data_IF_601278711174
#
_entry.id   IF_601278711174
#
_cell.length_a   1.000
_cell.length_b   1.000
_cell.length_c   1.000
_cell.angle_alpha   90.00
_cell.angle_beta   90.00
_cell.angle_gamma   90.00
#
_symmetry.space_group_name_H-M   'P 1'
#
loop_
_entity.id
_entity.type
_entity.pdbx_description
1 polymer ?
#
# COMPACT_ATOMS: atom_id res chain seq x y z
N UNK A 1 -12.49 -10.85 -2.67
CA UNK A 1 -11.79 -11.00 -1.38
C UNK A 1 -10.53 -9.65 -1.44
N UNK A 2 -10.67 -9.29 0.15
CA UNK A 2 -10.47 -7.68 0.38
C UNK A 2 -9.14 -7.10 -0.68
N UNK A 3 -8.31 -8.22 -1.51
CA UNK A 3 -7.40 -7.45 -1.77
C UNK A 3 -7.66 -6.74 -3.45
N UNK A 4 -8.29 -7.43 -4.03
CA UNK A 4 -8.85 -7.16 -5.27
C UNK A 4 -9.55 -5.22 -5.02
N UNK A 5 -10.21 -5.37 -3.96
CA UNK A 5 -10.60 -3.90 -3.90
C UNK A 5 -10.04 -2.96 -3.64
N UNK A 6 -8.84 -3.11 -2.66
CA UNK A 6 -7.81 -2.64 -2.22
C UNK A 6 -6.67 -1.96 -2.64
N UNK A 7 -6.54 -3.21 -3.50
CA UNK A 7 -5.83 -2.41 -4.57
C UNK A 7 -6.08 -1.95 -5.99
N UNK A 8 -7.44 -2.04 -6.28
CA UNK A 8 -8.18 -1.61 -7.70
C UNK A 8 -8.33 0.02 -6.82
N UNK A 9 -8.50 0.52 -5.76
CA UNK A 9 -9.01 1.92 -5.29
C UNK A 9 -7.14 2.84 -5.20
N UNK A 10 -6.62 1.56 -4.25
CA UNK A 10 -5.32 2.47 -4.53
C UNK A 10 -4.75 3.13 -5.91
N UNK A 11 -4.87 2.08 -7.01
CA UNK A 11 -4.25 2.33 -8.55
C UNK A 11 -5.28 3.23 -9.17
N UNK A 12 -5.73 3.28 -8.46
CA UNK A 12 -7.38 4.13 -9.27
C UNK A 12 -7.29 5.79 -8.78
N UNK A 13 -7.04 6.21 -7.51
CA UNK A 13 -7.35 7.03 -6.73
C UNK A 13 -5.73 7.59 -5.91
N UNK A 14 -4.79 6.96 -5.57
CA UNK A 14 -3.70 6.82 -5.07
C UNK A 14 -2.62 7.12 -5.41
N UNK A 15 -2.54 6.20 -6.29
CA UNK A 15 -1.30 6.12 -7.57
C UNK A 15 -0.89 7.14 -8.34
N UNK A 16 -2.08 7.84 -9.06
CA UNK A 16 -2.48 9.38 -9.87
C UNK A 16 -1.46 10.33 -9.15
N UNK A 17 -2.16 10.19 -7.47
CA UNK A 17 -1.57 11.14 -6.60
C UNK A 17 0.05 11.47 -6.42
N UNK A 18 0.75 10.28 -6.17
CA UNK A 18 1.70 9.78 -5.35
C UNK A 18 2.83 10.15 -7.24
N UNK A 19 2.46 10.10 -8.37
CA UNK A 19 2.98 10.26 -9.82
C UNK A 19 2.30 12.02 -9.70
N UNK A 20 1.80 12.60 -9.56
CA UNK A 20 1.94 13.92 -9.71
C UNK A 20 2.82 15.00 -8.20
N UNK A 21 3.31 13.81 -7.61
CA UNK A 21 4.46 14.40 -6.43
C UNK A 21 3.69 14.67 -5.19
N UNK A 22 2.97 14.18 -4.92
CA UNK A 22 1.81 14.76 -3.77
C UNK A 22 2.41 13.58 -2.73
N UNK A 23 2.42 13.81 -1.21
CA UNK A 23 2.24 13.22 -0.24
C UNK A 23 1.14 12.74 0.28
N UNK A 24 1.14 11.08 0.04
CA UNK A 24 -0.86 10.72 0.43
C UNK A 24 -0.29 9.96 2.04
N UNK A 25 -1.37 9.76 2.85
CA UNK A 25 -1.41 9.17 3.85
C UNK A 25 -2.75 8.34 3.93
N UNK A 26 -2.41 7.35 4.35
CA UNK A 26 -3.39 6.19 3.98
C UNK A 26 -3.71 5.68 5.32
N UNK A 27 -4.69 5.85 6.17
CA UNK A 27 -5.39 5.27 7.46
C UNK A 27 -6.35 4.30 7.23
N UNK A 28 -5.73 3.25 7.42
CA UNK A 28 -6.98 1.52 7.20
C UNK A 28 -6.70 0.33 8.18
N UNK A 29 -7.25 0.04 7.67
CA UNK A 29 -7.42 -1.43 8.47
C UNK A 29 -6.22 -2.71 7.99
N UNK A 30 -5.76 -3.49 8.58
CA UNK A 30 -4.49 -4.13 8.41
C UNK A 30 -4.37 -5.31 7.28
N UNK A 31 -5.63 -5.87 6.90
CA UNK A 31 -5.56 -6.86 5.52
C UNK A 31 -6.06 -5.83 4.48
N UNK A 32 -6.77 -4.22 4.73
CA UNK A 32 -6.36 -3.45 3.12
C UNK A 32 -5.04 -3.16 3.08
N UNK A 33 -4.38 -2.57 3.97
CA UNK A 33 -2.84 -2.39 4.06
C UNK A 33 -2.32 -3.19 3.15
N UNK A 34 -2.35 -4.35 3.78
CA UNK A 34 -1.45 -5.26 3.84
C UNK A 34 -1.32 -5.72 2.05
N UNK A 35 -2.67 -5.94 1.84
CA UNK A 35 -3.07 -5.85 0.64
C UNK A 35 -2.37 -4.87 -0.13
N UNK A 36 -2.30 -3.52 -0.11
CA UNK A 36 -1.56 -2.37 -0.70
C UNK A 36 -0.33 -2.88 -1.09
N UNK A 37 0.73 -3.14 0.13
CA UNK A 37 1.91 -2.92 0.85
C UNK A 37 2.32 -4.12 -0.27
N UNK A 38 1.72 -5.60 -0.15
CA UNK A 38 1.95 -6.41 -1.18
C UNK A 38 2.21 -6.04 -2.60
N UNK A 39 1.25 -4.99 -3.34
CA UNK A 39 1.59 -4.68 -4.37
C UNK A 39 2.18 -4.03 -4.56
N UNK A 40 3.06 -2.43 -4.18
CA UNK A 40 4.08 -2.32 -3.57
C UNK A 40 5.70 -3.05 -3.73
N UNK A 41 5.38 -3.69 -2.83
CA UNK A 41 6.87 -4.45 -2.82
C UNK A 41 6.50 -5.84 -3.68
N UNK A 42 5.93 -6.07 -4.34
CA UNK A 42 5.66 -6.92 -5.29
C UNK A 42 6.02 -8.60 -4.32
N UNK A 43 5.20 -8.58 -3.10
CA UNK A 43 5.26 -9.53 -2.30
C UNK A 43 5.03 -11.09 -2.56
N UNK A 44 5.19 -11.98 -1.81
CA UNK A 44 4.62 -13.10 -2.14
C UNK A 44 3.63 -13.06 -0.41
N UNK A 45 2.26 -14.31 -1.44
CA UNK A 45 1.49 -14.51 -0.21
C UNK A 45 2.24 -14.89 1.26
N UNK A 46 3.00 -15.70 1.31
CA UNK A 46 3.49 -15.64 2.57
C UNK A 46 4.25 -14.67 2.93
N UNK A 47 5.05 -13.83 2.67
CA UNK A 47 5.84 -13.22 3.38
C UNK A 47 4.52 -11.69 3.59
N UNK A 48 3.52 -11.69 2.55
CA UNK A 48 2.57 -11.13 3.73
C UNK A 48 1.70 -11.52 4.89
N UNK A 49 1.77 -12.67 5.01
CA UNK A 49 0.65 -13.05 6.19
C UNK A 49 2.05 -12.72 7.12
N UNK A 50 3.19 -12.81 7.17
CA UNK A 50 4.19 -12.72 8.28
C UNK A 50 4.48 -10.97 8.56
N UNK A 51 3.26 -10.12 7.70
CA UNK A 51 3.94 -8.53 8.32
C UNK A 51 2.75 -8.36 8.97
N UNK A 52 3.48 -8.07 10.30
CA UNK A 52 2.76 -7.75 11.18
C UNK A 52 2.65 -6.09 11.30
N UNK A 53 1.43 -5.61 11.41
CA UNK A 53 1.14 -3.43 11.22
C UNK A 53 0.89 -3.76 12.58
N UNK A 54 1.72 -3.00 12.87
CA UNK A 54 1.08 -1.78 14.65
C UNK A 54 0.07 -1.42 14.05
N UNK A 55 -0.71 -1.01 15.63
CA UNK A 55 -2.18 -0.15 15.63
C UNK A 55 -2.20 1.31 16.23
N UNK A 56 -2.17 2.42 15.58
CA UNK A 56 -2.33 3.61 15.72
C UNK A 56 -1.15 4.49 15.71
N UNK A 57 0.13 3.56 14.73
CA UNK A 57 1.37 3.76 14.82
C UNK A 57 1.75 3.86 12.66
N UNK A 58 2.27 5.50 12.17
CA UNK A 58 2.74 5.09 10.95
C UNK A 58 3.51 4.14 11.06
N UNK A 59 3.12 3.25 9.94
CA UNK A 59 4.23 1.87 10.23
C UNK A 59 4.96 1.51 8.69
N UNK A 60 4.66 2.48 7.89
CA UNK A 60 4.88 1.61 6.24
C UNK A 60 4.91 3.03 5.47
N UNK A 61 6.48 3.41 5.03
CA UNK A 61 6.86 4.36 3.82
C UNK A 61 6.77 3.79 2.55
N UNK A 62 6.54 4.31 1.65
CA UNK A 62 7.04 4.15 0.12
C UNK A 62 7.32 5.47 -0.29
N UNK A 63 8.35 5.24 -1.25
CA UNK A 63 8.78 6.32 -2.23
C UNK A 63 8.91 5.45 -3.59
N UNK A 64 8.25 6.00 -4.63
CA UNK A 64 8.42 5.79 -6.01
C UNK A 64 9.52 6.57 -6.66
N UNK A 65 10.53 6.37 -6.79
CA UNK A 65 11.40 6.57 -7.29
C UNK A 65 10.97 6.55 -9.10
N UNK A 66 10.87 8.12 -9.71
CA UNK A 66 10.15 8.26 -10.74
C UNK A 66 11.15 7.81 -11.85
N UNK A 67 11.38 7.13 -12.51
CA UNK A 67 12.00 6.76 -13.90
C UNK A 67 12.10 7.79 -14.18
N UNK A 68 13.71 8.70 -14.13
CA UNK A 68 14.44 9.33 -15.25
C UNK A 68 13.83 8.91 -16.60
#
# INVERSE_FOLDING_TARGET
MCSQRAVAYFRKHIEPQLQSGKHVMVAAHGNSLRSIIRYLDELTTQEVITLELSTGIPSYTYTKMGNL
#
